data_IF_989656183981
#
_entry.id   IF_989656183981
#
_cell.length_a   1.000
_cell.length_b   1.000
_cell.length_c   1.000
_cell.angle_alpha   90.00
_cell.angle_beta   90.00
_cell.angle_gamma   90.00
#
_symmetry.space_group_name_H-M   'P 1'
#
loop_
_entity.id
_entity.type
_entity.pdbx_description
1 polymer ?
#
# COMPACT_ATOMS: atom_id res chain seq x y z
N UNK A 1 2.37 -22.03 8.56
CA UNK A 1 2.55 -20.51 8.79
C UNK A 1 1.61 -20.21 7.66
N UNK A 2 1.08 -20.31 7.13
CA UNK A 2 0.38 -19.82 5.96
C UNK A 2 1.27 -18.44 5.25
N UNK A 3 1.70 -18.72 4.29
CA UNK A 3 2.65 -17.19 3.72
C UNK A 3 1.40 -16.67 3.05
N UNK A 4 1.43 -15.52 3.84
CA UNK A 4 0.32 -14.51 2.90
C UNK A 4 1.28 -14.40 1.71
N UNK A 5 0.48 -14.66 0.49
CA UNK A 5 1.18 -14.08 -0.95
C UNK A 5 0.53 -13.25 -1.71
N UNK A 6 0.38 -12.12 -0.52
CA UNK A 6 -0.54 -10.49 -1.51
C UNK A 6 -0.05 -10.27 -3.04
N UNK A 7 -0.94 -10.46 -3.90
CA UNK A 7 -0.64 -10.40 -5.09
C UNK A 7 -1.18 -8.56 -5.49
N UNK A 8 -0.70 -7.69 -5.50
CA UNK A 8 -0.58 -6.03 -5.85
C UNK A 8 -0.29 -5.78 -6.79
N UNK A 9 -1.66 -5.07 -6.81
CA UNK A 9 -2.41 -4.52 -8.29
C UNK A 9 -3.14 -3.27 -7.82
N UNK A 10 -2.68 -2.14 -7.65
CA UNK A 10 -3.55 -1.15 -7.16
C UNK A 10 -2.62 0.11 -6.90
N UNK A 11 -2.68 1.44 -6.96
CA UNK A 11 -1.44 2.88 -6.56
C UNK A 11 -2.57 3.17 -5.57
N UNK A 12 -2.84 3.88 -4.21
CA UNK A 12 -3.41 4.56 -3.52
C UNK A 12 -2.63 5.52 -2.64
N UNK A 13 -3.20 6.47 -2.89
CA UNK A 13 -2.54 7.83 -1.89
C UNK A 13 -3.60 7.76 -0.72
N UNK A 14 -2.71 7.72 0.59
CA UNK A 14 -3.21 7.58 2.09
C UNK A 14 -2.58 9.34 2.46
N UNK A 15 -3.61 9.72 3.61
CA UNK A 15 -3.66 11.04 4.32
C UNK A 15 -3.24 10.27 5.31
N UNK A 16 -2.67 10.98 6.16
CA UNK A 16 -2.41 11.04 7.62
C UNK A 16 -3.38 11.84 8.58
N UNK A 17 -3.08 11.68 9.83
CA UNK A 17 -4.36 12.58 10.59
C UNK A 17 -3.48 13.69 10.44
N UNK A 18 -1.99 14.08 10.52
CA UNK A 18 -1.46 15.61 10.74
C UNK A 18 -1.55 16.40 9.35
N UNK A 19 -1.90 15.72 7.94
CA UNK A 19 -2.10 15.68 6.93
C UNK A 19 -1.46 15.76 5.93
N UNK A 20 -0.33 14.91 6.06
CA UNK A 20 1.13 14.54 5.33
C UNK A 20 0.05 13.74 4.45
N UNK A 21 0.60 13.18 2.95
CA UNK A 21 0.09 11.84 2.06
C UNK A 21 1.49 11.47 2.03
N UNK A 22 0.83 9.69 1.09
CA UNK A 22 1.94 8.88 0.76
C UNK A 22 1.15 8.19 -0.34
N UNK A 23 1.85 7.74 -1.14
CA UNK A 23 1.54 6.56 -2.19
C UNK A 23 1.88 5.27 -1.69
N UNK A 24 0.67 4.31 -1.77
CA UNK A 24 1.26 2.82 -1.34
C UNK A 24 0.83 2.40 -2.88
N UNK A 25 1.30 1.26 -2.93
CA UNK A 25 0.91 0.02 -3.76
C UNK A 25 0.75 -1.14 -3.33
N UNK A 26 -0.91 -1.22 -3.65
CA UNK A 26 -1.37 -2.42 -2.31
C UNK A 26 -2.68 -3.09 -3.60
N UNK A 27 -3.63 -3.98 -2.71
CA UNK A 27 -4.25 -4.44 -3.56
C UNK A 27 -5.72 -4.28 -2.98
N UNK A 28 -7.12 -4.66 -3.66
CA UNK A 28 -8.21 -4.49 -2.89
C UNK A 28 -8.77 -4.92 -1.09
N UNK A 29 -7.74 -5.76 -1.01
CA UNK A 29 -7.72 -6.16 0.40
C UNK A 29 -7.06 -5.24 1.54
N UNK A 30 -5.88 -4.61 0.92
CA UNK A 30 -5.27 -3.81 1.81
C UNK A 30 -6.21 -2.21 1.39
N UNK A 31 -6.01 -1.80 0.47
CA UNK A 31 -7.17 -0.64 0.40
C UNK A 31 -8.37 -0.91 1.35
N UNK A 32 -9.75 -2.08 1.55
CA UNK A 32 -10.71 -2.22 2.45
C UNK A 32 -9.79 -1.90 3.74
N UNK A 33 -8.64 -2.34 4.45
CA UNK A 33 -8.27 -1.76 5.62
C UNK A 33 -8.17 -0.41 5.72
N UNK A 34 -7.59 0.24 4.69
CA UNK A 34 -7.39 1.91 4.68
C UNK A 34 -7.99 2.29 4.61
N UNK A 35 -9.45 2.21 4.38
CA UNK A 35 -10.42 2.56 4.29
C UNK A 35 -11.49 2.62 5.89
N UNK A 36 -11.30 1.04 6.17
CA UNK A 36 -11.54 1.10 8.04
C UNK A 36 -10.83 1.58 8.45
N UNK A 37 -9.47 1.86 8.35
CA UNK A 37 -8.86 2.83 8.80
C UNK A 37 -9.27 4.27 9.23
N UNK A 38 -9.54 4.83 8.30
CA UNK A 38 -10.22 6.50 7.96
C UNK A 38 -11.14 6.14 8.96
N UNK A 39 -12.41 5.28 8.30
CA UNK A 39 -13.43 4.99 9.46
C UNK A 39 -13.51 5.09 10.74
N UNK A 40 -12.54 4.19 11.06
CA UNK A 40 -11.88 4.52 12.71
C UNK A 40 -11.19 5.76 13.18
N UNK A 41 -10.74 6.50 12.39
CA UNK A 41 -9.84 7.96 12.44
C UNK A 41 -8.62 7.65 12.57
N UNK A 42 -7.89 6.28 12.22
CA UNK A 42 -6.45 5.95 12.56
C UNK A 42 -5.47 6.73 11.26
N UNK A 43 -6.44 6.76 9.70
CA UNK A 43 -5.24 7.96 8.87
C UNK A 43 -7.33 8.79 8.65
N UNK A 44 -6.57 9.74 7.76
CA UNK A 44 -7.49 10.51 7.60
C UNK A 44 -9.05 10.32 6.43
N UNK A 45 -8.23 9.90 5.29
CA UNK A 45 -8.34 9.24 3.90
C UNK A 45 -7.51 8.56 2.85
N UNK A 46 -8.22 7.33 2.63
CA UNK A 46 -7.10 7.06 1.27
C UNK A 46 -8.44 6.98 0.12
N UNK A 47 -7.55 7.02 -1.00
CA UNK A 47 -7.99 7.43 -2.55
C UNK A 47 -7.28 6.58 -3.34
N UNK A 48 -7.93 5.30 -4.50
CA UNK A 48 -7.51 4.91 -5.13
C UNK A 48 -7.35 5.88 -6.07
N UNK A 49 -5.88 5.78 -6.68
CA UNK A 49 -5.46 6.28 -8.35
C UNK A 49 -5.44 5.71 -9.37
N UNK A 50 -5.07 4.45 -9.22
CA UNK A 50 -5.14 3.37 -10.16
C UNK A 50 -5.66 1.95 -9.76
N UNK A 51 -6.31 1.28 -10.86
CA UNK A 51 -6.89 -0.17 -9.79
C UNK A 51 -5.78 -0.87 -11.61
N UNK A 52 -5.12 -2.37 -11.12
CA UNK A 52 -5.19 -2.71 -12.25
C UNK A 52 -3.96 -2.65 -13.06
N UNK A 53 -3.07 -2.16 -11.86
CA UNK A 53 -1.60 -1.72 -12.64
C UNK A 53 -0.66 -2.86 -13.00
N UNK A 54 -0.06 -2.50 -14.37
CA UNK A 54 0.59 -4.00 -15.03
C UNK A 54 1.32 -4.17 -13.68
N UNK A 55 1.29 -5.58 -13.60
CA UNK A 55 2.57 -6.76 -12.68
C UNK A 55 4.30 -6.81 -12.96
N UNK A 56 4.36 -5.25 -13.27
CA UNK A 56 5.86 -5.11 -13.69
C UNK A 56 6.79 -5.56 -12.65
N UNK A 57 8.27 -6.02 -13.47
CA UNK A 57 9.60 -6.49 -12.65
C UNK A 57 9.42 -5.73 -11.05
N UNK A 58 9.13 -4.45 -11.27
CA UNK A 58 9.46 -3.44 -9.52
C UNK A 58 7.77 -3.40 -8.66
N UNK A 59 6.90 -3.76 -9.43
CA UNK A 59 5.76 -4.49 -9.05
C UNK A 59 6.15 -5.77 -7.61
N UNK A 60 6.71 -6.60 -9.05
CA UNK A 60 6.93 -7.97 -7.97
C UNK A 60 8.27 -7.71 -7.02
N UNK A 61 8.98 -6.78 -7.16
CA UNK A 61 9.73 -6.81 -6.02
C UNK A 61 9.16 -6.03 -5.31
N UNK A 62 8.64 -5.25 -5.38
CA UNK A 62 7.85 -4.52 -3.84
C UNK A 62 6.72 -5.22 -3.07
N UNK A 63 6.01 -5.97 -3.69
CA UNK A 63 5.21 -7.43 -3.52
C UNK A 63 5.91 -8.11 -2.70
N UNK A 64 7.04 -8.79 -3.47
CA UNK A 64 7.96 -9.57 -2.21
C UNK A 64 8.67 -8.70 -1.33
N UNK A 65 9.09 -7.37 -1.23
CA UNK A 65 9.62 -6.91 0.01
C UNK A 65 8.34 -6.86 0.98
N UNK A 66 6.86 -6.53 0.52
CA UNK A 66 5.42 -6.59 2.17
C UNK A 66 5.88 -7.78 1.93
N UNK A 67 5.55 -8.98 1.09
CA UNK A 67 5.59 -10.45 1.90
C UNK A 67 6.19 -10.78 2.90
N UNK A 68 7.26 -10.23 2.53
CA UNK A 68 8.39 -10.73 3.82
C UNK A 68 8.71 -10.15 4.78
N UNK A 69 8.06 -8.80 4.92
CA UNK A 69 8.30 -7.69 5.82
C UNK A 69 7.22 -7.31 6.46
N UNK A 70 5.99 -7.72 6.24
CA UNK A 70 4.44 -7.23 6.81
C UNK A 70 4.03 -8.35 6.81
N UNK A 71 2.95 -8.23 7.57
CA UNK A 71 1.60 -9.00 7.43
C UNK A 71 0.78 -7.94 7.31
N UNK A 72 -0.28 -8.53 6.53
CA UNK A 72 -1.74 -7.71 6.52
C UNK A 72 -2.76 -7.50 7.44
N UNK A 73 -2.83 -6.63 7.98
CA UNK A 73 -4.08 -6.18 9.18
C UNK A 73 -5.62 -7.00 8.98
N UNK A 74 -6.10 -7.49 9.55
CA UNK A 74 -7.07 -8.19 9.62
C UNK A 74 -8.05 -6.91 10.13
N UNK A 75 -9.48 -7.02 10.47
CA UNK A 75 -10.36 -6.32 10.94
C UNK A 75 -10.45 -6.03 12.72
N UNK A 76 -9.80 -6.64 13.19
CA UNK A 76 -9.94 -6.28 14.06
C UNK A 76 -8.78 -5.31 14.98
N UNK A 77 -7.56 -4.82 13.57
CA UNK A 77 -6.62 -3.60 13.53
C UNK A 77 -7.34 -2.54 14.98
N UNK A 78 -6.87 -2.08 15.55
CA UNK A 78 -6.94 -0.62 16.72
C UNK A 78 -5.66 0.48 16.52
N UNK A 79 -4.81 0.03 15.25
CA UNK A 79 -4.24 1.56 14.85
C UNK A 79 -4.03 0.49 13.27
N UNK A 80 -3.27 1.84 12.54
CA UNK A 80 -2.88 1.78 11.29
C UNK A 80 -1.47 1.40 11.08
N UNK A 81 -0.69 0.11 11.05
CA UNK A 81 0.11 -0.34 10.28
C UNK A 81 0.53 0.37 9.16
N UNK A 82 1.20 1.44 8.86
CA UNK A 82 1.68 2.29 7.37
C UNK A 82 3.22 0.92 7.13
N UNK A 83 3.24 0.35 6.31
CA UNK A 83 4.03 0.20 5.39
C UNK A 83 5.95 0.65 5.62
N UNK A 84 6.58 0.58 6.33
CA UNK A 84 7.66 1.93 6.37
C UNK A 84 8.56 1.52 5.28
N UNK A 85 9.34 1.76 4.53
CA UNK A 85 9.88 1.49 3.26
C UNK A 85 11.43 1.72 3.75
N UNK A 86 12.23 0.59 3.13
CA UNK A 86 13.87 0.64 3.16
C UNK A 86 13.38 2.07 2.02
N UNK A 87 15.09 2.81 1.61
CA UNK A 87 15.43 3.66 0.41
C UNK A 87 14.89 2.57 -0.78
N UNK A 88 15.47 1.70 -0.73
CA UNK A 88 14.91 0.70 -2.06
C UNK A 88 13.66 0.41 -2.22
N UNK A 89 12.99 0.28 -1.04
CA UNK A 89 12.07 -0.54 -1.27
C UNK A 89 11.06 1.33 -1.85
N UNK A 90 11.45 2.48 -1.46
CA UNK A 90 10.88 3.87 -1.60
C UNK A 90 11.04 4.10 -3.12
N UNK A 91 12.30 3.71 -3.91
CA UNK A 91 12.59 3.50 -5.09
C UNK A 91 11.74 3.06 -6.33
N UNK A 92 11.53 1.66 -5.90
CA UNK A 92 10.86 0.83 -6.61
C UNK A 92 9.00 1.22 -6.33
N UNK A 93 8.56 1.96 -5.09
CA UNK A 93 7.47 2.98 -5.35
C UNK A 93 7.12 4.09 -6.71
N UNK A 94 8.72 4.96 -6.44
CA UNK A 94 8.85 6.13 -7.11
C UNK A 94 8.54 5.44 -8.70
N UNK A 95 9.61 4.30 -9.17
CA UNK A 95 9.50 3.81 -10.38
C UNK A 95 8.08 3.14 -11.16
N UNK A 96 7.64 2.74 -10.06
CA UNK A 96 6.46 1.97 -10.18
C UNK A 96 5.21 3.28 -11.07
N UNK A 97 5.55 3.96 -9.48
CA UNK A 97 4.39 5.01 -9.91
C UNK A 97 4.80 6.24 -11.45
N UNK A 98 6.26 6.25 -11.99
CA UNK A 98 6.66 6.54 -13.11
C UNK A 98 6.02 5.94 -13.85
N UNK A 99 6.24 4.32 -13.96
CA UNK A 99 5.74 3.34 -15.02
C UNK A 99 4.23 3.53 -15.32
N UNK A 100 3.33 3.97 -14.19
CA UNK A 100 1.35 4.51 -14.70
C UNK A 100 1.23 6.18 -14.65
N UNK A 101 2.41 6.84 -14.40
CA UNK A 101 2.17 8.01 -14.99
C UNK A 101 1.50 8.70 -13.87
N UNK A 102 1.64 8.58 -12.80
CA UNK A 102 1.01 8.92 -11.50
C UNK A 102 2.06 9.96 -11.02
N UNK A 103 2.08 11.35 -10.69
CA UNK A 103 2.68 11.89 -10.17
C UNK A 103 2.44 13.48 -10.99
#
# INVERSE_FOLDING_TARGET
MEEQHEVLDLIELITRNDGTTYYEIGNMVQNGRAELAAERGFIKEVRILQLNIPHSQNVIKYENFINTHYKMQDESMDHWDEWKRTPEADQLVHDILAENHIG
#
